data_IF_713605637246
#
_entry.id   IF_713605637246
#
_cell.length_a   1.000
_cell.length_b   1.000
_cell.length_c   1.000
_cell.angle_alpha   90.00
_cell.angle_beta   90.00
_cell.angle_gamma   90.00
#
_symmetry.space_group_name_H-M   'P 1'
#
loop_
_entity.id
_entity.type
_entity.pdbx_description
1 polymer ?
#
# COMPACT_ATOMS: atom_id res chain seq x y z
N UNK A 1 -7.09 -0.99 -20.02
CA UNK A 1 -6.56 0.02 -19.85
C UNK A 1 -5.48 1.02 -19.56
N UNK A 2 -5.15 2.13 -20.17
CA UNK A 2 -3.86 2.61 -20.85
C UNK A 2 -3.03 2.81 -18.86
N UNK A 3 -2.06 2.62 -18.48
CA UNK A 3 -1.10 2.85 -17.27
C UNK A 3 -1.87 4.22 -16.65
N UNK A 4 -1.82 5.52 -17.60
CA UNK A 4 -2.72 6.99 -17.04
C UNK A 4 -3.37 7.22 -16.69
N UNK A 5 -4.64 5.95 -17.46
CA UNK A 5 -5.99 5.66 -16.88
C UNK A 5 -6.37 5.33 -15.64
N UNK A 6 -5.54 3.82 -15.24
CA UNK A 6 -5.23 2.88 -13.71
C UNK A 6 -4.61 3.77 -12.69
N UNK A 7 -3.75 5.08 -13.19
CA UNK A 7 -3.40 5.82 -11.96
C UNK A 7 -4.59 7.24 -11.84
N UNK A 8 -5.43 7.74 -12.62
CA UNK A 8 -6.37 8.19 -12.25
C UNK A 8 -7.42 7.97 -11.45
N UNK A 9 -7.45 6.53 -11.80
CA UNK A 9 -8.78 5.53 -11.04
C UNK A 9 -8.00 5.89 -9.56
N UNK A 10 -7.15 5.28 -9.31
CA UNK A 10 -6.58 5.06 -7.94
C UNK A 10 -6.52 6.52 -7.43
N UNK A 11 -5.95 7.71 -8.09
CA UNK A 11 -5.73 8.91 -7.58
C UNK A 11 -7.19 9.24 -7.06
N UNK A 12 -8.54 9.31 -7.69
CA UNK A 12 -9.63 9.70 -7.43
C UNK A 12 -9.95 9.03 -6.35
N UNK A 13 -10.08 7.45 -6.14
CA UNK A 13 -10.48 6.71 -5.08
C UNK A 13 -9.89 7.40 -3.80
N UNK A 14 -8.52 7.56 -3.62
CA UNK A 14 -7.69 7.53 -2.23
C UNK A 14 -8.09 9.37 -2.19
N UNK A 15 -8.25 10.08 -2.84
CA UNK A 15 -8.44 11.75 -2.61
C UNK A 15 -9.66 11.62 -2.07
N UNK A 16 -11.07 10.40 -2.19
CA UNK A 16 -12.50 10.77 -1.61
C UNK A 16 -12.21 9.97 -0.24
N UNK A 17 -10.93 8.88 0.01
CA UNK A 17 -10.89 7.84 0.84
C UNK A 17 -10.02 8.96 1.94
N UNK A 18 -9.57 9.65 1.63
CA UNK A 18 -8.65 11.19 2.13
C UNK A 18 -9.46 11.69 3.03
N UNK A 19 -10.20 12.09 2.62
CA UNK A 19 -11.67 13.15 3.18
C UNK A 19 -12.55 12.63 4.60
N UNK A 20 -12.76 11.05 4.65
CA UNK A 20 -13.64 9.94 5.78
C UNK A 20 -12.54 10.12 6.86
N UNK A 21 -12.97 9.55 7.72
CA UNK A 21 -12.41 8.93 8.85
C UNK A 21 -12.83 7.47 8.68
N UNK A 22 -11.36 6.44 9.27
CA UNK A 22 -11.58 5.00 9.24
C UNK A 22 -12.75 4.39 9.56
N UNK A 23 -13.41 5.38 10.57
CA UNK A 23 -14.99 4.46 10.55
C UNK A 23 -16.03 4.65 9.72
N UNK A 24 -15.94 6.21 8.78
CA UNK A 24 -16.86 6.31 7.55
C UNK A 24 -16.22 5.06 6.46
N UNK A 25 -14.90 5.05 5.94
CA UNK A 25 -14.16 3.60 5.18
C UNK A 25 -14.44 2.24 6.01
N UNK A 26 -14.65 2.29 6.79
CA UNK A 26 -14.89 0.58 7.30
C UNK A 26 -16.47 0.12 7.28
N UNK A 27 -17.44 1.83 7.59
CA UNK A 27 -19.05 1.42 6.79
C UNK A 27 -19.32 1.80 5.59
N UNK A 28 -18.19 2.01 5.15
CA UNK A 28 -18.80 3.04 3.25
C UNK A 28 -19.62 1.71 2.51
N UNK A 29 -19.71 0.81 3.07
CA UNK A 29 -20.79 0.17 2.00
C UNK A 29 -22.43 0.59 1.70
N UNK A 30 -22.32 1.72 2.56
CA UNK A 30 -24.22 2.94 2.02
C UNK A 30 -23.71 4.48 2.37
N UNK A 31 -22.99 4.74 1.71
CA UNK A 31 -22.58 6.20 1.30
C UNK A 31 -24.17 6.65 0.69
N UNK A 32 -24.73 7.79 0.64
CA UNK A 32 -26.09 8.05 0.26
C UNK A 32 -26.22 8.55 -1.56
N UNK A 33 -25.86 7.31 -2.01
CA UNK A 33 -26.31 7.67 -3.77
C UNK A 33 -25.74 6.14 -4.60
N UNK A 34 -26.65 5.30 -3.74
CA UNK A 34 -27.62 4.02 -4.84
C UNK A 34 -26.55 3.52 -5.44
N UNK A 35 -25.57 2.63 -5.02
CA UNK A 35 -25.19 1.19 -5.83
C UNK A 35 -23.55 0.49 -5.09
N UNK A 36 -24.16 -0.37 -3.95
CA UNK A 36 -23.28 -1.53 -3.45
C UNK A 36 -22.40 -2.11 -4.19
N UNK A 37 -21.47 -1.75 -4.55
CA UNK A 37 -20.19 -1.97 -5.28
C UNK A 37 -18.73 -1.97 -4.45
N UNK A 38 -18.55 -1.32 -3.40
CA UNK A 38 -17.46 -1.35 -3.18
C UNK A 38 -16.89 -2.51 -2.23
N UNK A 39 -15.35 -3.27 -2.70
CA UNK A 39 -15.21 -3.97 -1.81
C UNK A 39 -14.44 -3.27 -0.46
N UNK A 40 -14.99 -4.17 0.89
CA UNK A 40 -14.77 -3.89 2.15
C UNK A 40 -13.05 -4.08 2.13
N UNK A 41 -12.82 -2.97 2.32
CA UNK A 41 -10.53 -3.00 2.44
C UNK A 41 -10.17 -3.44 4.07
N UNK A 42 -11.11 -3.78 5.03
CA UNK A 42 -11.26 -3.66 5.98
C UNK A 42 -10.54 -5.33 6.45
N UNK A 43 -11.16 -6.15 5.15
CA UNK A 43 -10.69 -7.77 5.47
C UNK A 43 -9.18 -7.80 5.11
N UNK A 44 -8.42 -7.07 4.76
CA UNK A 44 -7.23 -7.38 4.22
C UNK A 44 -5.97 -6.47 5.82
N UNK A 45 -6.62 -5.72 6.79
CA UNK A 45 -6.12 -4.56 7.63
C UNK A 45 -5.53 -5.32 8.55
N UNK A 46 -4.80 -5.25 9.05
CA UNK A 46 -4.16 -5.67 10.68
C UNK A 46 -4.35 -4.22 11.51
N UNK A 47 -4.73 -4.58 12.63
CA UNK A 47 -4.48 -4.11 13.69
C UNK A 47 -3.34 -3.04 14.39
N UNK A 48 -3.26 -1.55 14.08
CA UNK A 48 -1.78 -0.97 14.14
C UNK A 48 -1.86 -0.16 15.98
N UNK A 49 -3.15 -0.49 16.91
CA UNK A 49 -3.02 0.63 18.25
C UNK A 49 -2.24 -0.33 19.33
N UNK A 50 -1.35 -1.78 19.07
CA UNK A 50 -0.61 -1.99 19.90
C UNK A 50 1.05 -1.26 19.56
N UNK A 51 0.42 -0.54 18.46
CA UNK A 51 2.37 -0.04 18.29
C UNK A 51 2.61 1.04 18.56
N UNK A 52 3.82 1.14 19.06
CA UNK A 52 4.17 2.60 19.23
C UNK A 52 4.55 3.65 18.36
N UNK A 53 3.72 5.27 18.25
CA UNK A 53 4.09 6.15 17.37
C UNK A 53 2.48 6.03 16.38
N UNK A 54 1.55 4.75 16.69
CA UNK A 54 0.09 4.47 15.76
C UNK A 54 -0.31 6.20 16.27
N UNK A 55 -1.12 6.72 15.09
CA UNK A 55 -2.00 7.46 15.42
C UNK A 55 -3.56 7.39 14.35
N UNK A 56 -4.77 7.11 15.19
CA UNK A 56 -5.52 7.19 14.87
C UNK A 56 -6.08 8.00 13.24
N UNK A 57 -6.07 9.52 13.83
CA UNK A 57 -6.47 10.47 12.79
C UNK A 57 -5.17 10.04 11.55
N UNK A 58 -4.29 9.00 11.32
CA UNK A 58 -3.62 8.60 9.95
C UNK A 58 -3.79 7.32 9.72
N UNK A 59 -4.78 6.58 10.49
CA UNK A 59 -5.33 4.95 10.58
C UNK A 59 -6.40 4.83 9.75
N UNK A 60 -6.14 4.77 8.27
CA UNK A 60 -7.34 4.65 7.42
C UNK A 60 -8.05 3.47 7.67
N UNK A 61 -7.84 2.28 7.79
CA UNK A 61 -7.54 0.91 7.60
C UNK A 61 -7.85 0.46 5.94
N UNK A 62 -6.55 1.10 5.42
CA UNK A 62 -6.12 0.76 4.02
C UNK A 62 -5.13 -0.29 4.03
N UNK A 63 -4.03 -1.03 5.06
CA UNK A 63 -3.23 -1.27 4.93
C UNK A 63 -3.27 -2.86 4.66
N UNK A 64 -2.46 -4.02 4.14
CA UNK A 64 -2.79 -4.87 4.32
C UNK A 64 -1.80 -6.49 5.13
N UNK A 65 -1.14 -5.47 5.92
CA UNK A 65 0.20 -5.77 7.01
C UNK A 65 0.58 -4.53 7.83
N UNK A 66 1.96 -4.97 8.60
CA UNK A 66 2.34 -4.31 9.36
C UNK A 66 3.91 -4.56 8.71
N UNK A 67 4.15 -3.83 7.59
CA UNK A 67 5.59 -4.10 7.28
C UNK A 67 6.65 -3.34 8.06
N UNK A 68 6.18 -2.65 8.93
CA UNK A 68 7.47 -2.36 10.17
C UNK A 68 8.00 -3.33 10.72
N UNK A 69 6.43 -4.24 11.15
CA UNK A 69 7.56 -5.73 11.99
C UNK A 69 8.99 -6.57 11.62
N UNK A 70 8.60 -6.70 10.34
CA UNK A 70 9.56 -7.27 9.75
C UNK A 70 11.26 -6.20 9.37
N UNK A 71 10.57 -4.91 8.94
CA UNK A 71 11.77 -4.08 8.56
C UNK A 71 12.91 -3.76 9.23
N UNK A 72 13.11 -4.45 10.40
CA UNK A 72 14.41 -4.49 11.39
C UNK A 72 14.97 -2.99 11.46
N UNK A 73 14.17 -2.03 11.34
CA UNK A 73 14.60 -0.29 11.49
C UNK A 73 15.45 0.07 12.59
N UNK A 74 16.43 0.38 12.50
CA UNK A 74 17.44 0.93 13.71
C UNK A 74 17.33 2.64 13.91
N UNK A 75 17.93 2.87 15.05
CA UNK A 75 17.39 4.40 15.26
C UNK A 75 18.59 4.78 14.64
N UNK A 76 18.81 6.11 14.14
CA UNK A 76 19.39 7.01 13.17
C UNK A 76 19.33 6.31 11.49
N UNK A 77 18.21 5.09 10.81
CA UNK A 77 18.08 5.10 9.94
C UNK A 77 17.34 6.10 9.35
N UNK A 78 17.04 6.21 7.74
CA UNK A 78 16.71 7.09 6.82
C UNK A 78 15.33 6.30 6.39
N UNK A 79 14.49 5.99 6.76
CA UNK A 79 13.26 5.28 6.42
C UNK A 79 12.25 6.06 4.86
N UNK A 80 12.03 5.10 4.55
CA UNK A 80 11.04 6.09 3.55
C UNK A 80 9.77 4.84 3.17
N UNK A 81 8.71 5.21 3.10
CA UNK A 81 7.75 4.75 3.34
C UNK A 81 7.00 4.94 1.94
N UNK A 82 6.57 4.12 1.32
CA UNK A 82 5.91 4.49 -0.14
C UNK A 82 3.97 3.68 -0.38
N UNK A 83 3.48 4.90 -1.03
CA UNK A 83 2.17 5.13 -0.62
C UNK A 83 1.53 5.44 1.17
N UNK A 84 2.60 6.36 1.21
CA UNK A 84 2.17 7.06 2.44
C UNK A 84 1.25 7.33 3.25
N UNK A 85 0.20 7.31 2.52
CA UNK A 85 -1.34 7.61 2.85
C UNK A 85 -1.45 8.84 3.92
N UNK A 86 -2.40 8.53 4.74
CA UNK A 86 -2.03 9.82 5.81
C UNK A 86 -1.00 9.76 6.71
N UNK A 87 -0.11 8.68 6.79
CA UNK A 87 1.21 8.88 7.56
C UNK A 87 1.53 7.88 8.47
N UNK A 88 0.67 7.07 8.58
CA UNK A 88 0.16 5.65 9.73
C UNK A 88 1.42 5.08 10.04
N UNK A 89 2.07 4.34 8.53
CA UNK A 89 3.21 3.80 9.03
C UNK A 89 4.49 4.07 9.08
N UNK A 90 4.59 5.67 8.56
CA UNK A 90 5.64 6.40 8.91
C UNK A 90 6.12 7.25 9.96
N UNK A 91 4.78 7.30 11.17
CA UNK A 91 4.45 7.51 12.54
C UNK A 91 5.30 6.42 13.24
N UNK A 92 5.36 5.04 12.69
CA UNK A 92 5.56 3.81 13.08
C UNK A 92 6.79 3.72 12.91
N UNK A 93 7.46 3.76 12.03
CA UNK A 93 8.51 3.94 11.97
C UNK A 93 9.58 4.88 12.60
N UNK A 94 8.81 6.37 12.46
CA UNK A 94 9.36 7.34 13.30
C UNK A 94 9.74 6.98 14.79
N UNK A 95 8.78 6.34 15.40
CA UNK A 95 9.14 6.05 16.84
C UNK A 95 10.45 4.73 16.83
N UNK A 96 10.71 3.95 16.05
CA UNK A 96 11.94 3.30 15.51
C UNK A 96 13.53 3.86 15.16
N UNK A 97 13.11 4.48 14.31
CA UNK A 97 14.15 5.77 13.92
C UNK A 97 14.81 6.07 14.62
N UNK A 98 13.71 6.81 15.86
CA UNK A 98 14.32 7.89 16.86
C UNK A 98 14.52 9.33 16.55
N UNK A 99 14.87 10.42 17.11
CA UNK A 99 14.89 11.75 17.00
C UNK A 99 16.10 12.06 15.86
N UNK A 100 17.33 10.97 16.35
CA UNK A 100 18.48 11.36 15.04
C UNK A 100 18.73 10.64 13.80
N UNK A 101 17.02 9.89 13.35
CA UNK A 101 16.94 9.20 12.46
C UNK A 101 15.68 10.31 11.75
N UNK A 102 15.48 9.63 10.10
CA UNK A 102 14.64 10.03 9.15
C UNK A 102 13.47 9.61 8.63
N UNK A 103 12.24 10.04 8.12
CA UNK A 103 11.21 9.31 7.78
C UNK A 103 10.65 10.00 6.74
N UNK A 104 10.59 9.41 5.36
CA UNK A 104 9.93 10.27 4.19
C UNK A 104 8.87 9.63 3.50
N UNK A 105 7.78 9.79 3.59
CA UNK A 105 6.56 9.62 3.13
C UNK A 105 6.71 9.50 2.05
N UNK A 106 6.53 9.30 0.50
CA UNK A 106 5.62 9.48 -0.91
C UNK A 106 4.57 9.13 -0.85
N UNK A 107 3.28 9.83 -1.42
CA UNK A 107 2.13 9.61 -2.17
C UNK A 107 1.90 10.39 -3.12
N UNK A 108 1.43 9.99 -4.22
CA UNK A 108 0.76 10.41 -5.45
C UNK A 108 -0.35 11.53 -5.15
N UNK A 109 -0.91 11.29 -4.07
CA UNK A 109 -2.36 12.00 -3.88
C UNK A 109 -2.17 13.07 -3.37
N UNK A 110 -2.71 14.05 -3.70
CA UNK A 110 -2.39 15.32 -2.89
C UNK A 110 -3.00 15.63 -1.15
N UNK A 111 -4.36 15.11 -1.41
CA UNK A 111 -5.46 14.91 -0.16
C UNK A 111 -4.40 14.48 0.73
N UNK A 112 -3.80 13.04 0.68
CA UNK A 112 -3.14 12.13 1.37
C UNK A 112 -1.93 13.18 1.97
N UNK A 113 -1.00 13.68 1.29
CA UNK A 113 0.10 14.40 1.90
C UNK A 113 -0.36 15.82 2.49
N UNK A 114 -1.60 16.27 2.22
CA UNK A 114 -1.77 17.40 3.22
C UNK A 114 -2.31 16.65 4.81
N UNK A 115 -3.46 15.54 4.75
CA UNK A 115 -3.87 14.97 5.97
C UNK A 115 -2.08 14.45 6.34
N UNK A 116 -1.70 13.61 5.95
CA UNK A 116 0.05 13.33 6.96
C UNK A 116 0.54 14.20 7.00
N UNK A 117 0.70 15.35 6.49
CA UNK A 117 1.23 16.79 7.19
C UNK A 117 0.69 17.52 8.19
N UNK A 118 -0.67 17.47 7.91
CA UNK A 118 -1.10 17.64 9.11
C UNK A 118 -1.22 17.23 10.66
N UNK A 119 -1.19 15.89 10.01
CA UNK A 119 -0.97 14.79 10.95
C UNK A 119 0.72 14.90 12.10
N UNK A 120 1.65 14.72 10.93
CA UNK A 120 2.93 15.08 11.53
C UNK A 120 2.89 16.71 12.16
N UNK A 121 2.50 17.49 11.95
CA UNK A 121 2.42 19.09 12.40
C UNK A 121 1.90 18.92 13.83
N UNK A 122 1.05 18.31 14.02
CA UNK A 122 -0.15 18.04 15.33
C UNK A 122 1.15 16.87 16.60
N UNK A 123 1.57 16.01 16.15
CA UNK A 123 2.57 15.34 16.88
C UNK A 123 3.99 15.81 16.93
N UNK A 124 4.23 16.92 16.31
CA UNK A 124 5.76 17.52 16.60
C UNK A 124 6.60 16.76 16.02
N UNK A 125 6.61 16.11 14.75
CA UNK A 125 7.42 15.14 14.47
C UNK A 125 8.41 16.41 13.55
N UNK A 126 9.62 16.73 13.78
CA UNK A 126 10.51 17.52 13.06
C UNK A 126 11.26 16.58 11.77
N UNK A 127 11.24 15.49 12.25
CA UNK A 127 11.77 14.43 11.54
C UNK A 127 10.90 13.49 10.59
N UNK A 128 10.13 13.67 9.99
CA UNK A 128 9.08 13.07 9.31
C UNK A 128 9.01 14.06 8.36
N UNK A 129 9.22 13.49 7.08
CA UNK A 129 8.81 14.48 5.81
C UNK A 129 8.11 14.10 4.83
N UNK A 130 6.79 14.55 4.16
CA UNK A 130 6.26 13.81 2.71
C UNK A 130 5.74 14.58 1.69
N UNK A 131 6.46 13.96 0.70
CA UNK A 131 6.73 13.95 -0.35
C UNK A 131 5.64 13.73 -1.68
N UNK A 132 4.91 14.65 -2.41
CA UNK A 132 4.32 14.28 -3.58
C UNK A 132 4.79 13.74 -4.30
N UNK A 133 4.57 12.51 -4.96
CA UNK A 133 5.16 12.00 -6.16
C UNK A 133 5.14 10.33 -6.58
N UNK A 134 5.51 10.01 -7.53
CA UNK A 134 5.44 8.76 -8.34
C UNK A 134 6.01 7.60 -7.81
N UNK A 135 5.73 6.52 -7.36
CA UNK A 135 6.72 5.16 -6.56
C UNK A 135 7.40 5.05 -8.55
N UNK A 136 6.96 5.35 -9.28
CA UNK A 136 7.55 4.36 -10.47
C UNK A 136 8.49 6.12 -11.41
N UNK A 137 8.67 6.78 -10.75
CA UNK A 137 9.89 7.97 -10.41
C UNK A 137 9.86 8.91 -9.38
N UNK A 138 10.09 8.12 -8.15
CA UNK A 138 10.66 8.35 -7.09
C UNK A 138 11.63 9.98 -6.83
N UNK A 139 10.85 11.56 -6.12
CA UNK A 139 11.27 12.29 -5.75
C UNK A 139 12.38 12.49 -4.53
N UNK A 140 13.38 11.45 -5.31
CA UNK A 140 14.12 10.81 -4.17
C UNK A 140 15.75 10.51 -4.99
N UNK A 141 17.08 11.17 -4.22
CA UNK A 141 18.00 11.10 -4.96
C UNK A 141 18.36 9.31 -4.65
N UNK A 142 19.73 8.88 -5.55
CA UNK A 142 19.87 7.29 -5.67
C UNK A 142 20.57 7.34 -3.83
N UNK A 143 20.62 6.15 -3.32
CA UNK A 143 21.59 5.76 -2.08
C UNK A 143 20.87 6.60 -1.00
N UNK A 144 19.66 6.38 -0.84
CA UNK A 144 19.01 7.58 0.15
C UNK A 144 18.65 6.94 1.93
N UNK A 145 17.87 5.56 1.31
CA UNK A 145 17.32 4.94 2.47
C UNK A 145 18.26 3.39 2.61
N UNK A 146 18.36 3.71 3.95
CA UNK A 146 18.63 2.86 5.01
C UNK A 146 17.21 1.10 4.57
N UNK A 147 16.42 1.72 5.09
CA UNK A 147 15.18 0.91 4.50
C UNK A 147 14.29 1.33 3.72
N UNK A 148 13.32 0.84 2.99
CA UNK A 148 11.87 1.04 2.36
C UNK A 148 10.92 0.12 3.01
N UNK A 149 10.04 1.12 3.45
CA UNK A 149 8.53 0.09 3.61
C UNK A 149 7.46 0.47 2.67
N UNK A 150 6.74 -0.46 2.30
CA UNK A 150 5.36 -0.34 1.35
C UNK A 150 4.07 -1.29 2.37
N UNK A 151 3.19 -0.45 1.92
CA UNK A 151 1.82 -1.26 2.77
C UNK A 151 0.30 -1.41 1.56
N UNK A 152 0.80 -2.20 1.02
CA UNK A 152 -0.73 -2.43 0.10
C UNK A 152 -0.51 -1.49 -1.60
N UNK A 153 0.45 -1.27 -1.47
CA UNK A 153 0.58 0.27 -2.79
C UNK A 153 1.32 -0.67 -3.84
N UNK A 154 2.22 -1.39 -4.18
CA UNK A 154 2.83 -2.03 -5.03
C UNK A 154 1.57 -2.31 -6.14
N UNK A 155 0.49 -3.36 -5.47
CA UNK A 155 0.02 -4.10 -6.13
C UNK A 155 -0.88 -3.15 -7.45
N UNK A 156 -1.12 -1.52 -6.78
CA UNK A 156 -1.71 -0.41 -7.51
C UNK A 156 -0.66 0.38 -8.77
N UNK A 157 0.33 -0.25 -8.66
CA UNK A 157 1.33 0.35 -9.68
C UNK A 157 1.40 -0.66 -11.07
N UNK A 158 0.81 0.56 -12.01
CA UNK A 158 0.73 -0.15 -13.46
C UNK A 158 2.09 -0.86 -13.85
N UNK A 159 3.21 -0.33 -13.57
CA UNK A 159 4.57 -0.54 -14.18
C UNK A 159 5.51 -1.29 -12.77
N UNK A 160 5.35 -2.16 -12.49
CA UNK A 160 6.07 -2.77 -11.11
C UNK A 160 7.75 -2.47 -11.23
N UNK A 161 8.03 -2.95 -12.55
CA UNK A 161 9.19 -3.02 -12.85
C UNK A 161 9.94 -1.93 -12.75
N UNK A 162 9.18 -0.48 -12.88
CA UNK A 162 9.76 0.62 -12.66
C UNK A 162 9.84 0.85 -11.11
N UNK A 163 8.51 0.51 -10.59
CA UNK A 163 8.56 0.67 -8.87
C UNK A 163 9.77 0.24 -8.13
N UNK A 164 10.36 -1.30 -8.82
CA UNK A 164 11.20 -2.25 -8.21
C UNK A 164 12.37 -1.21 -8.14
N UNK A 165 12.88 -1.13 -9.47
CA UNK A 165 14.41 -0.33 -9.87
C UNK A 165 14.33 0.91 -9.63
N UNK A 166 13.07 2.07 -9.23
CA UNK A 166 13.02 2.88 -8.22
C UNK A 166 13.55 2.44 -6.94
N UNK A 167 12.60 1.56 -6.34
CA UNK A 167 13.23 1.17 -5.19
C UNK A 167 14.71 1.19 -5.27
N UNK A 168 15.52 -0.12 -6.24
CA UNK A 168 16.72 -0.72 -5.78
C UNK A 168 17.63 1.10 -5.98
N UNK A 169 17.32 1.83 -6.78
CA UNK A 169 17.64 2.89 -6.89
C UNK A 169 18.49 4.01 -5.91
N UNK A 170 17.06 3.93 -5.10
CA UNK A 170 16.95 4.67 -3.66
C UNK A 170 17.70 4.18 -2.64
N UNK A 171 17.60 2.78 -2.44
CA UNK A 171 18.42 2.16 -1.38
C UNK A 171 19.61 2.17 -1.36
N UNK A 172 20.15 2.53 0.23
CA UNK A 172 21.91 2.78 0.21
C UNK A 172 22.35 1.09 -0.14
N UNK A 173 23.83 1.04 -0.82
CA UNK A 173 24.46 -0.29 -0.66
C UNK A 173 23.74 -0.79 0.67
N UNK A 174 23.78 -2.66 0.67
CA UNK A 174 23.20 -2.82 2.15
C UNK A 174 22.09 -2.12 2.67
N UNK A 175 21.24 -1.02 2.24
CA UNK A 175 19.98 -1.34 2.40
C UNK A 175 18.77 -2.22 1.94
N UNK A 176 17.70 -2.30 2.46
CA UNK A 176 16.74 -3.45 2.35
C UNK A 176 15.28 -2.54 2.30
N UNK A 177 14.51 -3.61 1.40
CA UNK A 177 12.83 -3.41 1.74
C UNK A 177 11.80 -4.56 2.16
N UNK A 178 11.10 -3.73 3.48
CA UNK A 178 9.95 -4.55 3.93
C UNK A 178 8.68 -4.32 3.02
N UNK A 179 8.07 -5.59 2.25
CA UNK A 179 6.76 -4.94 2.02
C UNK A 179 5.62 -6.07 2.56
N UNK A 180 4.54 -5.44 2.69
CA UNK A 180 3.38 -5.99 2.76
C UNK A 180 2.39 -5.86 1.60
N UNK A 181 2.06 -6.92 0.78
CA UNK A 181 0.87 -6.65 -0.42
C UNK A 181 0.22 -7.75 -0.50
N UNK A 182 -0.71 -7.56 -1.19
CA UNK A 182 -1.59 -8.78 -2.01
C UNK A 182 -0.98 -9.41 -3.11
N UNK A 183 -1.01 -10.81 -3.20
CA UNK A 183 -0.54 -11.73 -3.95
C UNK A 183 -1.45 -12.89 -4.16
N UNK A 184 -1.41 -13.00 -5.68
CA UNK A 184 -2.31 -14.70 -6.18
C UNK A 184 -1.21 -15.68 -6.02
N UNK A 185 -2.51 -16.71 -5.58
CA UNK A 185 -1.73 -17.90 -5.93
C UNK A 185 -2.71 -18.46 -6.39
N UNK A 186 -3.05 -19.00 -7.76
CA UNK A 186 -4.30 -19.41 -8.52
C UNK A 186 -4.22 -18.42 -9.49
N UNK A 187 -5.73 -18.81 -10.85
CA UNK A 187 -5.24 -17.72 -11.74
C UNK A 187 -6.98 -17.02 -11.33
N UNK A 188 -7.51 -15.24 -11.66
CA UNK A 188 -8.19 -15.02 -11.11
C UNK A 188 -9.47 -14.68 -12.79
N UNK A 189 -10.68 -14.73 -12.46
CA UNK A 189 -11.27 -14.42 -13.83
C UNK A 189 -11.12 -13.55 -14.46
N UNK A 190 -11.08 -13.78 -15.52
CA UNK A 190 -10.76 -12.50 -16.63
C UNK A 190 -11.70 -11.12 -16.30
N UNK A 191 -12.74 -11.62 -16.21
CA UNK A 191 -13.47 -10.32 -15.78
C UNK A 191 -13.53 -8.96 -14.22
N UNK A 192 -12.49 -9.69 -13.72
CA UNK A 192 -12.64 -9.81 -12.35
C UNK A 192 -11.05 -8.41 -12.49
N UNK A 193 -9.95 -9.39 -13.62
CA UNK A 193 -9.33 -8.35 -13.64
C UNK A 193 -8.98 -7.26 -14.87
N UNK A 194 -10.10 -6.92 -15.34
CA UNK A 194 -10.47 -5.92 -15.63
C UNK A 194 -11.18 -5.02 -15.15
N UNK A 195 -11.96 -5.29 -13.83
CA UNK A 195 -12.86 -4.52 -13.22
C UNK A 195 -11.80 -3.53 -12.42
N UNK A 196 -12.02 -2.03 -12.71
CA UNK A 196 -11.05 -0.79 -12.20
C UNK A 196 -10.98 -0.75 -11.11
N UNK A 197 -12.59 -0.98 -10.05
CA UNK A 197 -12.86 -0.58 -8.92
C UNK A 197 -12.24 -1.96 -8.34
N UNK A 198 -11.75 -3.28 -8.88
CA UNK A 198 -11.23 -4.23 -8.06
C UNK A 198 -9.87 -4.22 -7.85
N UNK A 199 -9.36 -3.73 -9.10
CA UNK A 199 -7.88 -2.68 -9.20
C UNK A 199 -7.83 -1.78 -8.55
N UNK A 200 -8.47 -0.82 -8.01
CA UNK A 200 -8.35 0.63 -6.85
C UNK A 200 -8.34 -0.64 -5.33
N UNK A 201 -9.11 -1.55 -5.20
CA UNK A 201 -9.36 -2.58 -4.23
C UNK A 201 -8.32 -3.72 -3.86
N UNK A 202 -6.96 -3.37 -4.44
CA UNK A 202 -5.78 -4.30 -4.57
C UNK A 202 -5.98 -5.70 -5.10
N UNK A 203 -7.20 -6.05 -5.94
CA UNK A 203 -7.40 -7.08 -5.69
C UNK A 203 -7.12 -7.52 -7.63
N UNK A 204 -7.84 -7.31 -8.65
CA UNK A 204 -6.72 -7.42 -9.84
C UNK A 204 -5.95 -6.28 -10.79
N UNK A 205 -5.08 -5.80 -9.36
CA UNK A 205 -3.98 -5.59 -9.38
C UNK A 205 -2.75 -6.01 -9.10
N UNK A 206 -3.43 -7.23 -8.11
CA UNK A 206 -2.20 -8.46 -7.73
C UNK A 206 -1.70 -9.84 -9.04
N UNK A 207 -0.77 -9.66 -9.00
CA UNK A 207 0.64 -10.50 -9.23
C UNK A 207 0.43 -12.03 -8.88
N UNK A 208 0.82 -12.82 -9.41
CA UNK A 208 1.34 -14.33 -9.23
C UNK A 208 2.46 -13.99 -8.51
N UNK A 209 2.32 -14.51 -6.97
CA UNK A 209 3.48 -14.87 -6.06
C UNK A 209 4.83 -14.63 -6.65
N UNK A 210 4.90 -15.87 -7.57
CA UNK A 210 6.14 -16.33 -8.43
C UNK A 210 6.66 -14.90 -8.98
N UNK A 211 5.97 -14.53 -9.81
CA UNK A 211 6.41 -13.33 -10.91
C UNK A 211 6.75 -12.21 -10.08
N UNK A 212 5.79 -11.33 -8.75
CA UNK A 212 6.25 -10.52 -8.08
C UNK A 212 8.01 -11.14 -7.58
N UNK A 213 7.91 -11.75 -6.79
CA UNK A 213 9.36 -12.15 -6.45
C UNK A 213 10.28 -12.18 -7.54
N UNK A 214 9.93 -12.74 -8.73
CA UNK A 214 10.95 -12.79 -9.91
C UNK A 214 11.06 -11.34 -10.26
N UNK A 215 10.23 -10.42 -10.52
CA UNK A 215 10.57 -8.72 -10.79
C UNK A 215 11.94 -8.13 -9.65
N UNK A 216 11.24 -8.60 -8.34
CA UNK A 216 12.37 -7.83 -7.25
C UNK A 216 13.92 -8.78 -7.64
N UNK A 217 13.82 -10.02 -7.84
CA UNK A 217 15.00 -10.07 -7.80
C UNK A 217 15.83 -9.79 -9.46
N UNK A 218 14.82 -9.82 -10.41
CA UNK A 218 15.78 -8.81 -11.68
C UNK A 218 15.80 -7.89 -11.33
N UNK A 219 15.36 -6.97 -10.80
CA UNK A 219 15.47 -5.30 -10.40
C UNK A 219 17.08 -5.54 -9.65
N UNK A 220 17.36 -6.39 -8.89
CA UNK A 220 18.28 -6.28 -8.16
C UNK A 220 18.73 -7.00 -6.71
N UNK A 221 17.36 -6.76 -6.66
CA UNK A 221 16.81 -7.16 -4.90
C UNK A 221 17.29 -8.55 -4.37
N UNK A 222 17.85 -8.91 -3.96
CA UNK A 222 18.71 -10.17 -3.61
C UNK A 222 17.98 -10.67 -2.08
N UNK A 223 18.24 -11.86 -1.54
CA UNK A 223 17.97 -12.64 -0.23
C UNK A 223 16.75 -12.07 0.24
N UNK A 224 15.49 -12.87 -0.96
CA UNK A 224 14.67 -12.47 -0.87
C UNK A 224 13.38 -12.99 0.38
N UNK A 225 13.04 -13.06 1.34
CA UNK A 225 12.12 -13.75 2.09
C UNK A 225 11.04 -13.59 2.37
N UNK A 226 9.48 -14.53 2.36
CA UNK A 226 8.65 -14.82 2.46
C UNK A 226 8.52 -14.21 4.01
N UNK A 227 8.31 -13.71 5.01
CA UNK A 227 8.59 -13.48 6.49
C UNK A 227 7.33 -14.27 7.12
N UNK A 228 5.94 -13.97 6.39
CA UNK A 228 4.31 -14.04 6.87
C UNK A 228 3.63 -14.46 5.69
N UNK A 229 2.53 -15.48 5.23
CA UNK A 229 1.76 -15.48 5.09
C UNK A 229 0.29 -15.49 5.46
N UNK A 230 -0.57 -14.74 4.53
CA UNK A 230 -2.12 -14.64 5.75
C UNK A 230 -3.01 -14.87 4.21
N UNK A 231 -3.88 -16.14 4.67
CA UNK A 231 -5.04 -16.60 3.41
C UNK A 231 -5.90 -15.16 3.43
N UNK A 232 -6.44 -14.90 2.27
CA UNK A 232 -7.32 -13.76 2.38
C UNK A 232 -8.85 -14.20 1.67
N UNK A 233 -10.25 -14.67 2.18
CA UNK A 233 -11.00 -15.18 1.47
C UNK A 233 -11.93 -14.21 0.79
N UNK A 234 -11.82 -13.58 -0.24
CA UNK A 234 -12.51 -12.76 -1.08
C UNK A 234 -14.28 -13.12 -0.68
N UNK A 235 -15.14 -12.61 0.02
CA UNK A 235 -16.43 -12.98 0.48
C UNK A 235 -17.31 -13.13 -1.24
N UNK A 236 -18.17 -14.29 -1.10
CA UNK A 236 -19.00 -14.50 -3.04
C UNK A 236 -19.53 -13.21 -3.12
N UNK A 237 -19.71 -12.59 -2.14
CA UNK A 237 -20.88 -11.66 -2.47
C UNK A 237 -20.20 -10.02 -2.86
N UNK A 238 -18.74 -10.26 -2.80
CA UNK A 238 -18.06 -9.43 -3.69
C UNK A 238 -17.71 -10.03 -5.03
N UNK A 239 -17.68 -10.99 -5.47
CA UNK A 239 -17.27 -11.42 -7.03
C UNK A 239 -18.67 -11.53 -7.70
N UNK A 240 -19.62 -11.47 -6.78
CA UNK A 240 -20.95 -11.52 -7.41
C UNK A 240 -21.99 -10.26 -7.99
N UNK A 241 -21.32 -9.26 -7.29
CA UNK A 241 -20.68 -8.25 -8.40
C UNK A 241 -20.47 -7.74 -9.54
N UNK A 242 -19.66 -8.51 -10.07
CA UNK A 242 -18.81 -8.55 -11.53
C UNK A 242 -19.01 -9.90 -12.20
N UNK A 243 -19.55 -11.25 -11.54
CA UNK A 243 -19.39 -12.45 -12.15
C UNK A 243 -20.99 -13.36 -11.77
N UNK A 244 -20.80 -14.15 -12.82
CA UNK A 244 -22.06 -15.18 -12.69
C UNK A 244 -22.21 -15.79 -11.70
N UNK A 245 -22.77 -16.60 -10.57
CA UNK A 245 -23.15 -17.13 -9.87
C UNK A 245 -22.18 -18.62 -10.62
N UNK A 246 -22.25 -18.66 -11.61
CA UNK A 246 -22.36 -20.06 -12.63
C UNK A 246 -20.28 -20.01 -13.06
N UNK A 247 -20.16 -19.00 -13.40
CA UNK A 247 -18.55 -18.70 -12.84
C UNK A 247 -18.03 -18.73 -11.44
N UNK A 248 -18.63 -18.08 -11.00
CA UNK A 248 -18.21 -18.25 -9.81
C UNK A 248 -18.16 -19.71 -9.03
N UNK A 249 -18.73 -20.50 -9.34
CA UNK A 249 -18.76 -21.98 -8.97
C UNK A 249 -18.11 -22.75 -9.91
N UNK A 250 -17.29 -22.36 -10.95
CA UNK A 250 -16.12 -22.92 -11.55
C UNK A 250 -14.72 -22.44 -10.86
N UNK A 251 -14.93 -21.12 -10.61
CA UNK A 251 -13.56 -20.72 -9.87
C UNK A 251 -13.11 -21.40 -8.74
N UNK A 252 -14.29 -21.41 -8.06
CA UNK A 252 -13.88 -22.13 -6.95
C UNK A 252 -13.38 -23.76 -6.77
N UNK A 253 -13.60 -24.58 -8.36
CA UNK A 253 -13.35 -26.12 -8.22
C UNK A 253 -11.85 -25.91 -9.39
#
# INVERSE_FOLDING_TARGET
MKNEELKNIVKEKYSEIALQSKQENETSCCGSGGCCSDVDYSIFSESYTHLQGYNPDADLGLGCGIPTEFAQIREGDTVIDLGSGAGNDCFVARSLVGASGKVIGIDFTEAMIEKARGNALKLGYNNVEFRLGDIEKMPVTANKADVIISNCVLNLVPDKIKAFSEIYRVLKPGGHLSVSDVVLKGELPEHLIQSAEMYAGCVSGAIQMADYLQIMADCGLGNIQVQKEKMIMVPDEIFLNYISHEDLAGFKN
#
